data_IF_792840382954
#
_entry.id   IF_792840382954
#
_cell.length_a   1.000
_cell.length_b   1.000
_cell.length_c   1.000
_cell.angle_alpha   90.00
_cell.angle_beta   90.00
_cell.angle_gamma   90.00
#
_symmetry.space_group_name_H-M   'P 1'
#
loop_
_entity.id
_entity.type
_entity.pdbx_description
1 polymer ?
#
# COMPACT_ATOMS: atom_id res chain seq x y z
N UNK A 1 10.54 21.68 -7.96
CA UNK A 1 10.17 20.88 -7.14
C UNK A 1 8.72 20.99 -7.60
N UNK A 2 8.12 22.50 -7.82
CA UNK A 2 6.87 22.12 -8.37
C UNK A 2 6.03 21.07 -9.38
N UNK A 3 7.04 21.48 -10.41
CA UNK A 3 6.10 20.23 -11.51
C UNK A 3 5.84 18.79 -10.43
N UNK A 4 6.86 18.25 -9.51
CA UNK A 4 7.20 17.06 -9.20
C UNK A 4 5.96 17.09 -7.97
N UNK A 5 6.01 17.72 -7.13
CA UNK A 5 4.58 18.41 -6.82
C UNK A 5 3.23 18.21 -7.63
N UNK A 6 3.02 19.21 -8.66
CA UNK A 6 1.76 19.02 -9.53
C UNK A 6 1.66 17.81 -9.66
N UNK A 7 2.66 16.79 -10.38
CA UNK A 7 2.40 15.10 -10.57
C UNK A 7 2.12 14.57 -9.53
N UNK A 8 2.20 14.41 -8.54
CA UNK A 8 1.79 13.98 -7.35
C UNK A 8 0.71 13.80 -6.81
N UNK A 9 -0.17 15.44 -6.60
CA UNK A 9 -1.54 15.97 -6.81
C UNK A 9 -2.15 15.29 -7.41
N UNK A 10 -1.96 15.11 -9.06
CA UNK A 10 -2.64 14.56 -10.17
C UNK A 10 -2.38 13.48 -10.36
N UNK A 11 -1.64 12.55 -9.63
CA UNK A 11 -1.75 10.85 -9.75
C UNK A 11 -2.55 11.15 -8.34
N UNK A 12 -2.76 11.58 -7.51
CA UNK A 12 -3.93 11.52 -5.88
C UNK A 12 -5.24 11.55 -6.51
N UNK A 13 -5.19 12.23 -7.38
CA UNK A 13 -6.72 12.76 -7.77
C UNK A 13 -6.96 11.60 -8.78
N UNK A 14 -5.99 10.92 -9.33
CA UNK A 14 -6.64 9.96 -10.83
C UNK A 14 -6.86 8.78 -10.05
N UNK A 15 -6.27 8.28 -8.34
CA UNK A 15 -6.11 7.43 -7.55
C UNK A 15 -8.05 7.30 -6.94
N UNK A 16 -8.19 8.41 -6.63
CA UNK A 16 -9.81 8.45 -5.92
C UNK A 16 -10.75 8.69 -7.40
N UNK A 17 -10.34 9.24 -8.63
CA UNK A 17 -11.55 9.45 -9.21
C UNK A 17 -11.59 7.86 -10.16
N UNK A 18 -10.57 7.32 -10.44
CA UNK A 18 -10.45 6.37 -11.43
C UNK A 18 -9.95 4.92 -11.09
N UNK A 19 -10.56 3.85 -11.22
CA UNK A 19 -9.41 2.68 -10.73
C UNK A 19 -8.46 1.89 -11.31
N UNK A 20 -8.04 1.45 -10.73
CA UNK A 20 -6.31 1.17 -10.87
C UNK A 20 -6.70 0.17 -12.33
N UNK A 21 -6.10 -0.27 -13.10
CA UNK A 21 -6.19 -1.18 -14.40
C UNK A 21 -5.75 -2.77 -13.61
N UNK A 22 -6.63 -3.46 -14.18
CA UNK A 22 -6.27 -4.83 -14.02
C UNK A 22 -4.22 -5.14 -13.85
N UNK A 23 -3.54 -5.02 -14.51
CA UNK A 23 -2.68 -5.25 -14.94
C UNK A 23 -1.83 -4.50 -13.49
N UNK A 24 -1.96 -3.70 -13.33
CA UNK A 24 -1.34 -2.78 -12.35
C UNK A 24 -2.09 -3.43 -10.90
N UNK A 25 -3.44 -4.01 -11.05
CA UNK A 25 -3.89 -4.34 -9.63
C UNK A 25 -2.70 -6.40 -9.60
N UNK A 26 -2.82 -6.36 -11.03
CA UNK A 26 -2.26 -7.72 -10.72
C UNK A 26 -0.48 -8.29 -10.45
N UNK A 27 0.13 -6.89 -10.72
CA UNK A 27 1.52 -6.56 -10.23
C UNK A 27 1.77 -6.17 -9.09
N UNK A 28 1.18 -5.24 -8.59
CA UNK A 28 1.19 -5.25 -6.72
C UNK A 28 0.81 -6.23 -6.47
N UNK A 29 -0.29 -6.65 -6.72
CA UNK A 29 -0.60 -8.40 -6.03
C UNK A 29 0.50 -9.06 -5.41
N UNK A 30 1.04 -10.06 -7.15
CA UNK A 30 2.14 -10.12 -7.63
C UNK A 30 3.35 -10.12 -6.48
N UNK A 31 3.67 -8.69 -6.30
CA UNK A 31 4.83 -8.30 -5.77
C UNK A 31 4.56 -8.29 -3.78
N UNK A 32 3.67 -7.94 -3.62
CA UNK A 32 3.21 -8.28 -2.27
C UNK A 32 3.15 -9.22 -2.04
N UNK A 33 2.77 -10.47 -2.56
CA UNK A 33 2.35 -11.78 -1.95
C UNK A 33 4.12 -11.93 -2.01
N UNK A 34 5.00 -12.08 -2.87
CA UNK A 34 6.36 -12.36 -2.93
C UNK A 34 7.21 -12.31 -2.74
N UNK A 35 6.56 -10.61 -1.98
CA UNK A 35 7.65 -9.86 -1.32
C UNK A 35 7.66 -10.53 0.61
N UNK A 36 6.47 -11.00 0.90
CA UNK A 36 6.37 -11.66 2.11
C UNK A 36 7.30 -12.37 2.32
N UNK A 37 7.75 -13.65 2.01
CA UNK A 37 8.66 -14.60 2.20
C UNK A 37 10.08 -14.00 2.68
N UNK A 38 10.35 -13.51 1.75
CA UNK A 38 11.82 -12.71 1.70
C UNK A 38 11.73 -11.38 3.07
N UNK A 39 10.63 -10.53 3.63
CA UNK A 39 11.00 -10.05 4.80
C UNK A 39 11.03 -11.57 6.17
N UNK A 40 10.61 -12.51 6.07
CA UNK A 40 10.71 -13.66 6.53
C UNK A 40 12.06 -14.31 6.86
N UNK A 41 13.00 -13.84 6.00
CA UNK A 41 14.35 -14.76 5.50
C UNK A 41 15.35 -13.95 6.98
N UNK A 42 14.97 -12.44 7.66
CA UNK A 42 15.70 -11.87 8.55
C UNK A 42 15.00 -12.17 9.89
N UNK A 43 16.43 -12.46 10.69
CA UNK A 43 15.81 -12.37 12.32
C UNK A 43 14.87 -11.03 12.51
N UNK A 44 15.42 -9.96 12.13
CA UNK A 44 14.26 -8.21 11.88
C UNK A 44 13.52 -8.48 11.43
N UNK A 45 13.26 -8.93 10.12
CA UNK A 45 11.69 -9.15 9.26
C UNK A 45 11.17 -10.35 10.50
N UNK A 46 10.84 -11.28 11.06
CA UNK A 46 10.72 -12.20 11.87
C UNK A 46 9.98 -11.45 12.95
N UNK A 47 11.17 -10.90 13.57
CA UNK A 47 10.50 -9.99 14.87
C UNK A 47 9.41 -9.02 14.74
N UNK A 48 10.05 -8.05 13.33
CA UNK A 48 9.00 -7.08 13.24
C UNK A 48 7.61 -7.48 12.53
N UNK A 49 7.56 -8.64 12.03
CA UNK A 49 6.28 -9.24 11.24
C UNK A 49 5.42 -9.71 12.65
N UNK A 50 6.03 -10.58 13.86
CA UNK A 50 5.54 -11.46 14.95
C UNK A 50 4.81 -9.97 15.74
N UNK A 51 5.63 -8.89 16.01
CA UNK A 51 5.37 -8.02 16.54
C UNK A 51 4.25 -7.58 16.13
N UNK A 52 3.97 -6.69 14.58
CA UNK A 52 2.81 -6.60 14.07
C UNK A 52 1.57 -7.45 14.25
N UNK A 53 1.97 -8.96 14.31
CA UNK A 53 0.74 -9.78 14.41
C UNK A 53 0.19 -9.54 15.70
N UNK A 54 0.63 -9.59 16.79
CA UNK A 54 0.29 -9.44 18.37
C UNK A 54 -0.04 -7.48 18.57
N UNK A 55 0.58 -6.44 17.79
CA UNK A 55 0.15 -5.02 18.05
C UNK A 55 -1.22 -5.22 17.28
N UNK A 56 -1.64 -5.88 16.51
CA UNK A 56 -2.94 -5.24 15.35
C UNK A 56 -3.78 -6.71 15.46
N UNK A 57 -3.50 -7.44 16.59
CA UNK A 57 -4.28 -8.50 16.82
C UNK A 57 -5.03 -9.80 15.32
N UNK A 58 -3.91 -9.58 14.65
CA UNK A 58 -4.18 -10.01 13.09
C UNK A 58 -4.12 -11.84 13.36
N UNK A 59 -4.22 -12.75 14.69
CA UNK A 59 -4.12 -13.92 14.24
C UNK A 59 -3.15 -14.70 13.74
N UNK A 60 -3.00 -16.02 14.75
CA UNK A 60 -1.45 -17.09 14.51
C UNK A 60 -1.61 -17.43 12.98
N UNK A 61 -2.77 -17.35 12.16
CA UNK A 61 -3.17 -17.94 11.05
C UNK A 61 -2.82 -16.79 9.36
N UNK A 62 -2.56 -15.28 10.04
CA UNK A 62 -2.42 -14.28 9.19
C UNK A 62 -1.29 -14.30 8.06
N UNK A 63 -0.13 -15.12 8.23
CA UNK A 63 0.74 -14.89 7.78
C UNK A 63 0.10 -16.44 6.45
N UNK A 64 -0.19 -17.17 6.93
CA UNK A 64 -1.09 -18.43 6.04
C UNK A 64 -2.24 -17.79 5.05
N UNK A 65 -2.98 -16.69 5.18
CA UNK A 65 -4.41 -16.57 4.85
C UNK A 65 -3.77 -14.93 4.24
N UNK A 66 -2.82 -14.13 4.20
CA UNK A 66 -2.30 -13.35 3.71
C UNK A 66 -1.87 -13.02 2.35
N UNK A 67 -1.82 -13.87 1.25
CA UNK A 67 -2.05 -14.47 -0.20
C UNK A 67 -3.08 -14.33 -0.50
N UNK A 68 -3.88 -15.37 0.59
CA UNK A 68 -5.44 -15.18 -0.34
C UNK A 68 -6.00 -13.41 0.25
N UNK A 69 -5.81 -12.63 1.05
CA UNK A 69 -6.57 -11.98 1.26
C UNK A 69 -6.23 -10.99 0.60
N UNK A 70 -4.44 -10.46 0.02
CA UNK A 70 -3.74 -9.75 -0.91
C UNK A 70 -4.73 -9.98 -2.34
N UNK A 71 -4.70 -11.24 -2.51
CA UNK A 71 -5.19 -11.95 -4.37
C UNK A 71 -6.75 -11.88 -4.21
N UNK A 72 -7.84 -11.81 -3.00
CA UNK A 72 -9.15 -11.23 -2.74
C UNK A 72 -9.21 -9.66 -3.47
N UNK A 73 -8.15 -8.93 -3.29
CA UNK A 73 -8.44 -7.38 -3.23
C UNK A 73 -8.80 -7.26 -4.78
N UNK A 74 -10.16 -6.27 -5.02
CA UNK A 74 -10.35 -6.19 -6.37
C UNK A 74 -10.05 -4.27 -6.53
N UNK A 75 -9.62 -3.32 -7.73
CA UNK A 75 -9.98 -2.51 -7.98
C UNK A 75 -10.49 -1.55 -7.72
N UNK A 76 -12.03 -1.93 -7.22
CA UNK A 76 -13.12 -1.38 -6.24
C UNK A 76 -12.84 -1.05 -4.66
N UNK A 77 -12.07 -2.25 -3.74
CA UNK A 77 -11.71 -1.90 -2.74
C UNK A 77 -10.91 -0.68 -2.97
N UNK A 78 -9.56 -1.20 -3.64
CA UNK A 78 -8.65 0.06 -3.73
C UNK A 78 -9.31 2.04 -3.75
N UNK A 79 -9.83 1.46 -5.21
CA UNK A 79 -10.66 2.65 -4.94
C UNK A 79 -11.41 3.76 -4.09
N UNK A 80 -11.84 2.69 -3.35
CA UNK A 80 -13.19 3.39 -1.97
C UNK A 80 -12.24 3.24 -0.59
N UNK A 81 -11.44 2.39 -0.57
CA UNK A 81 -9.62 2.94 -0.06
C UNK A 81 -9.26 4.51 -0.56
N UNK A 82 -8.82 4.60 -1.43
CA UNK A 82 -8.32 5.87 -2.40
C UNK A 82 -9.30 6.91 -1.79
N UNK A 83 -10.73 6.80 -2.20
CA UNK A 83 -11.89 7.72 -1.85
C UNK A 83 -11.94 8.22 -0.42
N UNK A 84 -11.46 7.41 0.69
CA UNK A 84 -11.83 7.54 2.05
C UNK A 84 -10.44 7.98 2.59
N UNK A 85 -9.38 7.69 1.90
CA UNK A 85 -7.87 7.72 2.64
C UNK A 85 -7.79 9.11 2.13
N UNK A 86 -7.58 9.32 1.07
CA UNK A 86 -6.69 10.57 0.40
C UNK A 86 -7.85 11.49 -0.56
N UNK A 87 -7.20 13.20 -0.05
CA UNK A 87 -8.13 14.15 -0.06
C UNK A 87 -6.95 14.95 -1.28
N UNK A 88 -7.16 14.80 -2.30
CA UNK A 88 -6.52 16.03 -3.11
C UNK A 88 -6.32 17.48 -2.74
N UNK A 89 -7.38 17.85 -1.92
CA UNK A 89 -7.71 19.30 -1.59
C UNK A 89 -6.88 19.53 -0.12
N UNK A 90 -7.09 18.93 0.51
CA UNK A 90 -6.54 18.56 1.91
C UNK A 90 -4.83 18.11 2.26
N UNK A 91 -3.74 18.09 1.08
CA UNK A 91 -2.69 18.25 1.25
C UNK A 91 -1.85 18.59 2.49
N UNK A 92 -0.89 17.95 3.37
CA UNK A 92 0.26 18.64 3.67
C UNK A 92 1.60 18.36 3.30
N UNK A 93 2.25 19.43 2.55
CA UNK A 93 3.40 19.47 1.85
C UNK A 93 4.33 20.35 2.56
N UNK A 94 5.51 19.27 2.52
CA UNK A 94 6.63 19.55 3.23
C UNK A 94 8.18 19.19 1.98
N UNK A 95 8.50 20.45 1.48
CA UNK A 95 10.01 20.60 0.87
C UNK A 95 11.26 20.65 1.45
N UNK A 96 11.72 19.89 1.31
CA UNK A 96 13.56 20.13 1.94
C UNK A 96 14.26 20.20 0.78
N UNK A 97 14.95 21.55 1.01
CA UNK A 97 15.99 22.16 -0.02
C UNK A 97 17.50 21.68 0.49
N UNK A 98 18.78 22.04 -0.57
CA UNK A 98 19.88 22.44 0.12
C UNK A 98 20.02 23.42 1.09
N UNK A 99 21.20 23.27 1.73
CA UNK A 99 21.24 24.11 3.12
C UNK A 99 22.23 25.74 2.24
#
# INVERSE_FOLDING_TARGET
>A
VDLAVARIIDEIRRLVETPVSPEELADNQSYFIGHMPLQLETNEGIATTLHSIELYDLGLDYLLEYPYRISALTAADLQRAAQRLLNPEALAIAVAGPA
#
